data_IF_673813777819
#
_entry.id   IF_673813777819
#
_cell.length_a   1.000
_cell.length_b   1.000
_cell.length_c   1.000
_cell.angle_alpha   90.00
_cell.angle_beta   90.00
_cell.angle_gamma   90.00
#
_symmetry.space_group_name_H-M   'P 1'
#
loop_
_entity.id
_entity.type
_entity.pdbx_description
1 polymer ?
#
# COMPACT_ATOMS: atom_id res chain seq x y z
N UNK A 1 -4.69 20.38 5.76
CA UNK A 1 -5.33 19.55 5.17
C UNK A 1 -3.90 18.34 3.83
N UNK A 2 -4.14 17.30 4.51
CA UNK A 2 -2.08 16.64 3.89
C UNK A 2 -2.59 16.24 3.09
N UNK A 3 -2.70 16.98 2.15
CA UNK A 3 -2.69 16.56 0.41
C UNK A 3 -1.55 15.24 0.24
N UNK A 4 -1.54 13.94 0.07
CA UNK A 4 -1.08 13.01 -0.37
C UNK A 4 0.46 13.17 -1.46
N UNK A 5 1.17 12.04 -1.36
CA UNK A 5 2.25 12.16 -1.57
C UNK A 5 2.26 13.00 -3.59
N UNK A 6 2.97 13.43 -3.89
CA UNK A 6 2.99 13.79 -5.13
C UNK A 6 3.97 13.24 -6.50
N UNK A 7 4.70 11.86 -6.02
CA UNK A 7 4.99 10.87 -6.51
C UNK A 7 5.56 9.80 -5.35
N UNK A 8 5.50 8.38 -6.45
CA UNK A 8 5.82 7.32 -5.85
C UNK A 8 7.27 7.12 -5.61
N UNK A 9 7.90 6.99 -4.00
CA UNK A 9 8.67 6.74 -3.57
C UNK A 9 9.36 5.74 -4.08
N UNK A 10 10.77 5.70 -4.50
CA UNK A 10 11.12 4.47 -5.38
C UNK A 10 11.95 3.61 -4.40
N UNK A 11 12.31 4.15 -3.03
CA UNK A 11 12.68 3.38 -1.73
C UNK A 11 11.46 1.99 -1.63
N UNK A 12 10.13 3.02 -1.53
CA UNK A 12 9.06 2.29 -0.59
C UNK A 12 8.46 1.30 -1.44
N UNK A 13 7.43 0.51 -1.03
CA UNK A 13 5.90 -0.25 -1.39
C UNK A 13 5.07 0.29 -1.75
N UNK A 14 4.05 0.03 -2.84
CA UNK A 14 2.38 0.37 -2.82
C UNK A 14 1.64 -0.59 -3.09
N UNK A 15 1.04 -0.21 -2.21
CA UNK A 15 -0.11 -1.82 -2.78
C UNK A 15 -1.78 -0.82 -3.14
N UNK A 16 -2.37 -1.26 -3.43
CA UNK A 16 -3.92 -1.16 -3.60
C UNK A 16 -4.62 -2.40 -3.02
N UNK A 17 -5.25 -1.67 -2.08
CA UNK A 17 -6.22 -2.52 -1.62
C UNK A 17 -7.85 -2.29 -1.75
N UNK A 18 -9.23 -3.33 -1.99
CA UNK A 18 -10.32 -3.40 -1.70
C UNK A 18 -10.93 -3.76 -0.44
N UNK A 19 -12.12 -3.56 -0.05
CA UNK A 19 -12.74 -3.99 0.59
C UNK A 19 -11.64 -5.51 1.47
N UNK A 20 -11.19 -6.31 0.94
CA UNK A 20 -11.05 -7.70 1.96
C UNK A 20 -9.43 -8.41 0.96
N UNK A 21 -8.70 -7.53 -0.23
CA UNK A 21 -7.93 -8.11 -0.68
C UNK A 21 -7.17 -6.89 -1.70
N UNK A 22 -5.28 -7.82 -2.08
CA UNK A 22 -4.69 -6.68 -2.38
C UNK A 22 -4.83 -6.76 -3.86
N UNK A 23 -5.37 -5.39 -4.36
CA UNK A 23 -6.02 -5.51 -6.14
C UNK A 23 -4.38 -5.23 -6.42
N UNK A 24 -3.65 -4.50 -6.63
CA UNK A 24 -2.42 -4.22 -7.18
C UNK A 24 -1.16 -3.95 -6.05
N UNK A 25 0.02 -4.20 -6.91
CA UNK A 25 0.97 -3.55 -6.76
C UNK A 25 2.04 -2.57 -7.45
N UNK A 26 3.17 -1.74 -6.14
CA UNK A 26 4.11 -1.41 -7.22
C UNK A 26 5.53 -1.23 -6.44
N UNK A 27 6.53 -1.55 -7.28
CA UNK A 27 7.63 -2.16 -6.15
C UNK A 27 8.81 -1.46 -7.00
N UNK A 28 9.00 -0.72 -7.72
CA UNK A 28 10.29 0.57 -8.51
C UNK A 28 11.31 -0.52 -9.30
N UNK A 29 10.63 -1.57 -9.75
CA UNK A 29 11.22 -3.11 -10.40
C UNK A 29 11.02 -2.87 -11.77
N UNK A 30 10.65 -1.10 -12.64
CA UNK A 30 10.50 -1.15 -13.82
C UNK A 30 9.27 -1.74 -14.75
N UNK A 31 8.54 -2.83 -13.62
CA UNK A 31 7.00 -3.22 -14.75
C UNK A 31 6.16 -2.16 -14.32
N UNK A 32 6.45 -1.23 -13.37
CA UNK A 32 5.12 -0.70 -13.27
C UNK A 32 4.14 -0.60 -12.14
N UNK A 33 3.03 -0.60 -12.51
CA UNK A 33 2.06 -1.17 -11.65
C UNK A 33 1.73 -2.69 -12.14
N UNK A 34 1.31 -3.62 -11.19
CA UNK A 34 0.79 -4.84 -11.29
C UNK A 34 -0.09 -5.05 -10.50
N UNK A 35 -1.48 -6.13 -11.52
CA UNK A 35 -2.75 -6.60 -10.85
C UNK A 35 -3.06 -7.55 -10.36
N UNK A 36 -3.54 -7.77 -8.90
CA UNK A 36 -3.29 -9.53 -9.24
C UNK A 36 -4.79 -9.55 -9.52
N UNK A 37 -4.20 -11.48 -10.06
CA UNK A 37 -5.12 -12.19 -10.87
C UNK A 37 -5.12 -13.17 -10.22
N UNK A 38 -5.85 -14.41 -10.74
CA UNK A 38 -6.12 -15.96 -10.64
C UNK A 38 -4.58 -16.25 -10.63
N UNK A 39 -4.38 -15.76 -11.86
CA UNK A 39 -3.13 -16.33 -12.19
C UNK A 39 -1.68 -15.91 -12.08
N UNK A 40 -1.90 -14.65 -10.77
CA UNK A 40 -0.46 -13.81 -10.61
C UNK A 40 -0.90 -12.74 -11.10
N UNK A 41 0.43 -12.15 -11.07
CA UNK A 41 0.46 -10.40 -11.03
C UNK A 41 0.67 -10.67 -12.58
N UNK A 42 0.16 -9.03 -13.08
CA UNK A 42 0.08 -9.06 -14.46
C UNK A 42 -0.08 -7.62 -14.60
N UNK A 43 0.97 -7.18 -15.71
CA UNK A 43 1.30 -5.55 -15.83
C UNK A 43 -0.26 -4.98 -15.95
N UNK A 44 -0.58 -3.51 -15.30
CA UNK A 44 -1.97 -2.99 -15.09
C UNK A 44 -1.93 -2.32 -16.59
N UNK A 45 -0.60 -1.69 -17.71
CA UNK A 45 -0.79 -1.30 -18.86
C UNK A 45 -0.93 -1.71 -19.98
N UNK A 46 -1.30 -3.17 -19.61
CA UNK A 46 -1.68 -4.57 -20.68
C UNK A 46 -3.15 -5.00 -20.57
N UNK A 47 -3.67 -4.81 -18.87
CA UNK A 47 -4.99 -5.28 -18.77
C UNK A 47 -5.32 -4.55 -17.95
N UNK A 48 -5.77 -3.51 -18.38
CA UNK A 48 -7.15 -2.50 -17.89
C UNK A 48 -8.46 -3.08 -17.63
N UNK A 49 -9.09 -4.01 -18.55
CA UNK A 49 -9.54 -4.60 -18.52
C UNK A 49 -10.47 -5.39 -17.12
N UNK A 50 -9.19 -5.60 -16.77
CA UNK A 50 -9.38 -6.78 -15.19
C UNK A 50 -9.15 -5.57 -13.98
N UNK A 51 -9.21 -4.17 -14.40
CA UNK A 51 -9.36 -2.94 -12.86
C UNK A 51 -10.80 -2.77 -12.67
N UNK A 52 -10.70 -2.98 -11.50
CA UNK A 52 -12.85 -2.53 -11.09
C UNK A 52 -12.27 -1.21 -11.29
N UNK A 53 -14.08 -1.13 -11.77
CA UNK A 53 -14.02 0.50 -12.02
C UNK A 53 -14.77 1.00 -11.30
N UNK A 54 -14.99 0.62 -9.63
CA UNK A 54 -16.26 0.88 -8.91
C UNK A 54 -15.60 0.40 -8.00
N UNK A 55 -15.34 0.68 -6.00
CA UNK A 55 -15.23 0.18 -5.10
C UNK A 55 -14.73 1.50 -4.10
N UNK A 56 -14.30 0.60 -3.19
CA UNK A 56 -13.87 1.13 -1.75
C UNK A 56 -12.29 0.88 -1.75
N UNK A 57 -11.55 1.79 -2.66
CA UNK A 57 -10.04 1.28 -2.49
C UNK A 57 -9.11 2.17 -1.64
N UNK A 58 -7.83 1.43 -1.03
CA UNK A 58 -7.35 2.19 -0.58
C UNK A 58 -5.86 2.29 -0.97
N UNK A 59 -5.21 3.33 -1.08
CA UNK A 59 -3.92 3.26 -1.28
C UNK A 59 -2.79 2.95 -0.33
N UNK A 60 -2.12 2.01 -0.14
CA UNK A 60 -1.09 1.87 1.26
C UNK A 60 0.21 2.15 0.60
N UNK A 61 1.45 2.57 1.43
CA UNK A 61 2.65 3.08 1.07
C UNK A 61 3.27 2.22 2.51
N UNK A 62 4.29 1.67 2.08
CA UNK A 62 4.93 0.52 3.10
C UNK A 62 6.26 1.62 2.85
N UNK A 63 7.07 2.00 3.99
CA UNK A 63 7.56 2.62 4.26
C UNK A 63 8.74 1.64 4.02
N UNK A 64 10.07 1.84 3.64
CA UNK A 64 10.95 0.58 3.67
C UNK A 64 12.21 1.28 4.23
N UNK A 65 13.43 1.96 5.01
CA UNK A 65 14.52 2.47 5.14
C UNK A 65 15.51 1.57 5.92
N UNK A 66 16.87 1.78 5.51
CA UNK A 66 17.97 1.64 6.33
C UNK A 66 17.81 2.04 7.66
N UNK A 67 18.11 1.10 8.71
CA UNK A 67 18.48 1.27 10.40
C UNK A 67 19.61 0.82 10.68
N UNK A 68 19.71 0.87 12.00
CA UNK A 68 20.92 0.47 12.75
C UNK A 68 21.24 -1.34 12.40
N UNK A 69 19.83 -1.70 12.78
CA UNK A 69 19.80 -2.77 12.74
C UNK A 69 19.39 -3.96 10.80
N UNK A 70 19.73 -2.82 10.21
CA UNK A 70 19.96 -3.14 8.69
C UNK A 70 18.23 -2.23 8.10
N UNK A 71 18.08 -2.93 6.87
CA UNK A 71 16.97 -2.87 5.92
C UNK A 71 15.64 -3.41 6.80
N UNK A 72 14.42 -2.05 6.89
CA UNK A 72 13.43 -2.28 8.14
C UNK A 72 12.41 -1.81 6.83
N UNK A 73 10.92 -2.20 7.64
CA UNK A 73 9.87 -1.58 6.95
C UNK A 73 9.67 0.08 8.65
N UNK A 74 9.62 0.57 7.73
CA UNK A 74 9.62 2.13 8.81
C UNK A 74 8.15 2.80 9.16
N UNK A 75 7.22 2.20 8.62
CA UNK A 75 5.77 2.89 8.30
C UNK A 75 4.70 2.53 7.60
N UNK A 76 3.67 2.53 7.84
CA UNK A 76 2.30 2.16 6.58
C UNK A 76 1.63 3.22 6.59
N UNK A 77 1.52 4.04 5.62
CA UNK A 77 0.44 5.22 5.49
C UNK A 77 -0.62 4.85 4.24
N UNK A 78 -1.90 5.63 4.47
CA UNK A 78 -2.65 5.04 3.90
C UNK A 78 -3.39 6.46 3.60
N UNK A 79 -3.88 6.01 2.16
CA UNK A 79 -4.79 6.89 1.63
C UNK A 79 -6.07 6.56 1.04
N UNK A 80 -7.32 7.41 0.98
CA UNK A 80 -8.71 6.62 0.60
C UNK A 80 -8.55 7.31 -1.13
N UNK A 81 -8.81 6.28 -1.92
CA UNK A 81 -8.74 6.45 -3.02
C UNK A 81 -10.24 7.30 -3.89
N UNK A 82 -10.58 7.82 -4.50
CA UNK A 82 -12.10 7.94 -5.27
C UNK A 82 -12.58 6.77 -5.86
N UNK A 83 -13.51 6.33 -5.46
CA UNK A 83 -14.71 4.86 -5.68
C UNK A 83 -14.55 5.08 -6.93
N UNK A 84 -14.87 5.69 -8.02
CA UNK A 84 -15.12 5.53 -9.37
C UNK A 84 -13.96 5.77 -10.20
N UNK A 85 -13.68 5.06 -11.32
CA UNK A 85 -12.00 5.30 -12.30
C UNK A 85 -11.15 5.27 -11.83
N UNK A 86 -10.64 5.27 -10.42
CA UNK A 86 -9.63 5.81 -9.96
C UNK A 86 -8.05 4.64 -10.21
N UNK A 87 -8.90 3.27 -10.50
CA UNK A 87 -7.81 2.41 -10.80
C UNK A 87 -7.50 2.60 -12.02
N UNK A 88 -8.36 3.07 -13.11
CA UNK A 88 -7.73 3.14 -14.05
C UNK A 88 -6.78 3.83 -14.39
N UNK A 89 -6.07 4.60 -13.60
CA UNK A 89 -5.06 5.64 -12.98
C UNK A 89 -3.59 4.35 -13.50
N UNK A 90 -3.77 2.85 -13.20
CA UNK A 90 -2.24 2.24 -12.61
C UNK A 90 -2.08 1.79 -14.22
N UNK A 91 -3.11 2.14 -15.14
CA UNK A 91 -2.63 1.25 -16.64
C UNK A 91 -1.55 2.45 -17.38
N UNK A 92 -1.51 3.75 -16.13
CA UNK A 92 -0.92 4.69 -17.33
C UNK A 92 -0.10 5.68 -17.01
N UNK A 93 0.94 4.98 -16.01
CA UNK A 93 1.76 4.96 -15.25
C UNK A 93 2.19 5.18 -13.64
N UNK A 94 3.10 5.56 -13.12
CA UNK A 94 3.30 5.46 -12.07
C UNK A 94 2.47 6.15 -10.83
N UNK A 95 2.98 7.19 -10.90
CA UNK A 95 2.13 8.47 -10.23
C UNK A 95 0.88 8.93 -10.47
N UNK A 96 0.18 8.45 -11.70
CA UNK A 96 -1.32 8.65 -11.92
C UNK A 96 -2.31 8.74 -10.85
N UNK A 97 -2.17 7.51 -10.04
CA UNK A 97 -2.90 7.22 -9.05
C UNK A 97 -3.31 8.13 -8.07
N UNK A 98 -2.18 9.05 -7.82
CA UNK A 98 -1.56 9.64 -6.45
C UNK A 98 -2.56 10.70 -6.91
N UNK A 99 -3.54 11.33 -8.05
CA UNK A 99 -4.14 12.39 -8.60
C UNK A 99 -5.59 11.62 -7.66
N UNK A 100 -5.57 10.26 -7.80
CA UNK A 100 -7.12 9.89 -7.26
C UNK A 100 -7.02 10.02 -5.77
N UNK A 101 -6.26 10.61 -4.76
CA UNK A 101 -6.53 10.42 -3.26
C UNK A 101 -7.20 11.54 -3.26
N UNK A 102 -8.64 10.93 -2.44
CA UNK A 102 -9.49 12.14 -1.96
C UNK A 102 -9.22 12.59 -0.44
N UNK A 103 -8.33 11.94 0.56
CA UNK A 103 -7.90 12.31 1.75
C UNK A 103 -7.55 10.81 2.54
N UNK A 104 -6.81 11.24 3.77
CA UNK A 104 -6.43 10.25 4.59
C UNK A 104 -6.85 8.73 4.12
N UNK A 105 -6.68 7.11 4.54
CA UNK A 105 -7.25 6.69 4.67
C UNK A 105 -7.45 5.94 5.98
N UNK A 106 -8.03 5.22 6.01
CA UNK A 106 -7.94 3.42 7.19
C UNK A 106 -8.22 2.49 7.32
N UNK A 107 -7.57 1.18 7.54
CA UNK A 107 -7.88 -0.18 7.17
C UNK A 107 -9.08 -0.63 7.74
N UNK A 108 -9.57 -1.03 7.38
CA UNK A 108 -10.62 -1.79 8.31
C UNK A 108 -10.20 -3.78 8.49
N UNK A 109 -10.48 -4.25 9.28
CA UNK A 109 -9.50 -5.44 9.85
C UNK A 109 -9.49 -6.63 8.72
N UNK A 110 -10.30 -6.50 7.56
CA UNK A 110 -10.58 -7.41 6.77
C UNK A 110 -9.18 -6.71 5.84
N UNK A 111 -9.18 -5.98 5.78
CA UNK A 111 -7.84 -4.61 5.09
C UNK A 111 -6.77 -4.68 5.31
N UNK A 112 -6.66 -5.22 6.89
CA UNK A 112 -5.55 -5.01 7.67
C UNK A 112 -4.58 -6.55 7.77
N UNK A 113 -5.97 -7.80 7.67
CA UNK A 113 -5.85 -9.01 7.37
C UNK A 113 -4.83 -9.33 5.94
N UNK A 114 -5.38 -9.08 5.06
CA UNK A 114 -5.27 -8.78 3.77
C UNK A 114 -3.50 -7.96 3.32
N UNK A 115 -3.28 -6.96 3.87
CA UNK A 115 -2.25 -6.52 4.00
C UNK A 115 -1.38 -7.26 4.81
N UNK A 116 -1.15 -7.42 5.97
CA UNK A 116 -0.54 -8.46 6.63
C UNK A 116 -0.48 -9.65 6.23
N UNK A 117 -0.97 -10.63 5.01
CA UNK A 117 -0.77 -11.80 4.35
C UNK A 117 0.18 -11.05 3.69
N UNK A 118 0.06 -10.26 2.43
CA UNK A 118 0.37 -9.99 1.79
C UNK A 118 2.39 -9.09 2.09
N UNK A 119 2.39 -8.76 3.41
CA UNK A 119 3.97 -8.19 4.05
C UNK A 119 4.62 -9.43 4.21
N UNK A 120 4.06 -10.84 4.66
CA UNK A 120 4.30 -11.99 5.18
C UNK A 120 5.13 -12.80 3.83
N UNK A 121 4.43 -12.63 3.03
CA UNK A 121 4.35 -12.93 1.35
C UNK A 121 5.74 -12.54 0.93
N UNK A 122 5.64 -11.48 0.95
CA UNK A 122 6.78 -10.20 0.20
C UNK A 122 8.12 -9.96 1.11
N UNK A 123 7.98 -10.38 2.16
CA UNK A 123 9.18 -9.59 3.13
C UNK A 123 9.47 -11.09 4.50
N UNK A 124 10.50 -11.17 4.29
CA UNK A 124 11.47 -11.77 5.62
C UNK A 124 10.77 -11.05 6.89
N UNK A 125 10.31 -12.31 7.99
CA UNK A 125 9.97 -11.25 9.46
C UNK A 125 10.65 -10.39 10.03
N UNK A 126 12.31 -10.37 9.89
CA UNK A 126 13.25 -9.84 10.46
C UNK A 126 12.84 -8.02 9.81
N UNK A 127 12.00 -7.88 8.29
CA UNK A 127 12.02 -6.60 7.84
C UNK A 127 10.73 -6.03 8.41
N UNK A 128 9.87 -6.82 9.19
CA UNK A 128 8.45 -6.01 8.91
C UNK A 128 8.10 -6.24 10.64
N UNK A 129 8.39 -7.20 11.23
CA UNK A 129 7.70 -8.05 12.98
C UNK A 129 8.58 -7.34 13.98
N UNK A 130 9.92 -6.85 13.41
CA UNK A 130 11.09 -6.34 14.54
C UNK A 130 10.59 -4.93 14.77
N UNK A 131 9.73 -4.06 14.23
CA UNK A 131 9.03 -2.53 14.80
C UNK A 131 7.80 -2.83 15.26
N UNK A 132 7.50 -2.55 16.41
CA UNK A 132 6.23 -2.76 17.51
C UNK A 132 5.22 -2.44 16.98
N UNK A 133 5.71 -0.98 16.58
CA UNK A 133 4.53 0.06 16.33
C UNK A 133 3.84 -0.63 14.85
N UNK A 134 4.71 -1.14 14.15
CA UNK A 134 3.80 -1.59 12.54
C UNK A 134 3.20 -3.20 13.08
N UNK A 135 3.72 -3.59 14.05
CA UNK A 135 3.09 -4.82 14.27
C UNK A 135 1.76 -4.49 15.15
N UNK A 136 1.98 -3.88 15.66
CA UNK A 136 0.38 -3.39 16.45
C UNK A 136 -0.90 -2.68 15.84
N UNK A 137 -0.19 -1.78 14.73
CA UNK A 137 -0.88 -1.11 13.92
C UNK A 137 -1.95 -2.46 12.86
N UNK A 138 -1.01 -3.76 12.73
CA UNK A 138 -1.77 -4.16 11.62
C UNK A 138 -2.46 -5.48 12.25
N UNK A 139 -2.02 -5.22 14.04
CA UNK A 139 -3.06 -6.75 14.93
C UNK A 139 -3.91 -5.88 15.26
N UNK A 140 -4.13 -5.06 15.28
CA UNK A 140 -5.12 -3.91 16.59
C UNK A 140 -6.61 -3.40 15.25
N UNK A 141 -7.24 -4.12 15.72
CA UNK A 141 -8.38 -4.60 14.58
C UNK A 141 -9.09 -3.36 14.72
N UNK A 142 -9.27 -2.15 16.10
CA UNK A 142 -9.98 -1.81 16.44
C UNK A 142 -9.11 -0.04 16.00
N UNK A 143 -7.69 -0.32 15.71
CA UNK A 143 -7.11 0.99 15.82
C UNK A 143 -7.38 1.76 14.34
N UNK A 144 -8.36 2.25 13.93
CA UNK A 144 -8.94 3.75 12.62
C UNK A 144 -7.60 4.40 12.52
N UNK A 145 -6.46 4.73 12.18
CA UNK A 145 -5.37 6.00 11.95
C UNK A 145 -5.13 5.99 10.67
N UNK A 146 -5.04 6.85 9.91
CA UNK A 146 -4.39 6.83 8.74
C UNK A 146 -2.85 5.60 8.27
N UNK A 147 -2.22 5.89 9.25
CA UNK A 147 -0.73 5.55 9.32
C UNK A 147 -0.25 5.12 10.20
N UNK A 148 0.79 4.38 10.32
CA UNK A 148 2.10 4.58 11.39
C UNK A 148 3.27 4.66 11.20
N UNK A 149 3.95 5.48 11.55
CA UNK A 149 5.39 5.67 11.13
C UNK A 149 6.44 5.84 12.80
N UNK A 150 7.27 4.68 12.84
CA UNK A 150 8.18 4.30 13.77
C UNK A 150 9.57 5.27 13.80
N UNK A 151 9.73 6.21 12.58
CA UNK A 151 11.04 7.32 12.41
C UNK A 151 10.31 8.07 13.78
N UNK A 152 8.98 8.79 13.43
CA UNK A 152 8.47 9.25 14.44
C UNK A 152 8.43 9.30 16.02
N UNK A 153 8.97 8.63 16.63
CA UNK A 153 9.06 7.73 17.79
C UNK A 153 10.01 7.91 18.30
N UNK A 154 11.54 8.38 17.85
CA UNK A 154 12.76 8.09 18.07
C UNK A 154 12.62 9.96 18.61
N UNK A 155 12.27 10.46 20.15
CA UNK A 155 12.93 11.48 20.73
C UNK A 155 12.96 11.10 22.05
#
# INVERSE_FOLDING_TARGET
MESGPERLDRQHRYVVLDRAAVLAIWENNGQGWTVKTRAGYLPASRNQDKLPTEGHFILVELRLGATEDGFRMTGIMTWRLAERWALGALARGDDPILKKIEGPGSLSKDQKFALCQHIKEQFMREVWASVPEIHDYLLNTDYHSPGVDAVSGSK
#
